data_IF_115950551626
#
_entry.id   IF_115950551626
#
_cell.length_a   1.000
_cell.length_b   1.000
_cell.length_c   1.000
_cell.angle_alpha   90.00
_cell.angle_beta   90.00
_cell.angle_gamma   90.00
#
_symmetry.space_group_name_H-M   'P 1'
#
loop_
_entity.id
_entity.type
_entity.pdbx_description
1 polymer ?
#
# COMPACT_ATOMS: atom_id res chain seq x y z
N UNK A 1 9.11 -5.34 9.89
CA UNK A 1 8.48 -5.82 9.36
C UNK A 1 7.75 -6.89 10.08
N UNK A 2 6.60 -7.43 9.53
CA UNK A 2 6.06 -9.12 9.86
C UNK A 2 6.65 -9.94 9.49
N UNK A 3 6.68 -11.11 9.67
CA UNK A 3 7.00 -12.07 8.77
C UNK A 3 5.67 -12.28 7.24
N UNK A 4 5.90 -12.75 6.26
CA UNK A 4 4.85 -12.77 5.15
C UNK A 4 4.71 -11.85 4.60
N UNK A 5 4.78 -10.62 4.45
CA UNK A 5 4.33 -9.00 4.05
C UNK A 5 5.30 -8.95 2.81
N UNK A 6 3.91 -9.11 1.52
CA UNK A 6 5.13 -8.95 0.43
C UNK A 6 4.93 -7.60 0.01
N UNK A 7 5.96 -6.84 -1.07
CA UNK A 7 6.13 -5.57 -0.87
C UNK A 7 5.73 -5.07 -2.66
N UNK A 8 5.03 -3.93 -3.22
CA UNK A 8 5.06 -3.69 -4.34
C UNK A 8 5.24 -2.05 -4.10
N UNK A 9 6.18 -1.44 -4.74
CA UNK A 9 6.84 -0.03 -5.20
C UNK A 9 6.23 -0.04 -6.59
N UNK A 10 5.22 1.05 -6.62
CA UNK A 10 5.11 1.91 -8.07
C UNK A 10 5.62 2.63 -8.12
N UNK A 11 6.22 3.38 -8.82
CA UNK A 11 6.92 5.04 -8.95
C UNK A 11 6.14 4.94 -10.70
N UNK A 12 4.80 6.03 -9.98
CA UNK A 12 4.09 6.28 -11.57
C UNK A 12 5.27 7.33 -12.09
N UNK A 13 5.58 7.18 -13.39
CA UNK A 13 6.52 7.75 -14.16
C UNK A 13 5.76 8.75 -14.70
N UNK A 14 5.57 9.75 -14.02
CA UNK A 14 5.41 11.32 -15.01
C UNK A 14 4.67 12.66 -14.02
N UNK A 15 4.03 11.77 -13.19
CA UNK A 15 3.78 12.81 -11.58
C UNK A 15 3.66 12.26 -10.57
N UNK A 16 4.27 12.76 -9.13
CA UNK A 16 4.48 12.20 -8.13
C UNK A 16 3.71 12.23 -7.32
N UNK A 17 2.69 11.39 -7.65
CA UNK A 17 2.62 10.70 -6.20
C UNK A 17 3.43 9.32 -5.95
N UNK A 18 4.25 9.02 -5.07
CA UNK A 18 4.98 8.13 -4.30
C UNK A 18 4.23 6.77 -3.69
N UNK A 19 3.68 5.63 -4.59
CA UNK A 19 3.12 4.78 -3.55
C UNK A 19 3.31 3.42 -3.28
N UNK A 20 3.69 3.39 -1.97
CA UNK A 20 4.43 2.15 -1.19
C UNK A 20 3.29 1.34 -0.52
N UNK A 21 3.21 0.34 -1.34
CA UNK A 21 2.02 -1.12 -0.59
C UNK A 21 2.81 -1.99 -0.07
N UNK A 22 2.69 -2.59 1.13
CA UNK A 22 2.68 -3.77 1.62
C UNK A 22 1.84 -4.09 2.34
N UNK A 23 1.34 -5.60 1.88
CA UNK A 23 0.13 -6.52 1.81
C UNK A 23 0.89 -8.33 2.38
N UNK A 24 -0.61 -8.55 2.97
CA UNK A 24 -0.62 -10.33 3.32
C UNK A 24 -1.75 -10.83 2.71
N UNK A 25 -2.03 -11.45 2.91
CA UNK A 25 -3.50 -12.35 2.56
C UNK A 25 -4.81 -12.00 3.04
N UNK A 26 -4.76 -11.31 4.40
CA UNK A 26 -5.62 -10.34 4.59
C UNK A 26 -5.24 -9.14 5.29
N UNK A 27 -4.16 -8.70 5.08
CA UNK A 27 -3.83 -7.24 5.72
C UNK A 27 -2.74 -6.51 4.41
N UNK A 28 -3.26 -5.54 4.76
CA UNK A 28 -2.38 -3.99 3.68
C UNK A 28 -2.14 -2.94 4.54
N UNK A 29 -1.02 -1.90 4.09
CA UNK A 29 -0.59 -0.92 4.51
C UNK A 29 -0.48 0.00 3.41
N UNK A 30 -0.85 0.68 2.58
CA UNK A 30 -1.07 1.74 1.23
C UNK A 30 -0.24 3.04 1.75
N UNK A 31 0.85 3.41 1.72
CA UNK A 31 1.33 4.77 1.86
C UNK A 31 1.41 5.43 0.05
N UNK A 32 0.83 6.70 0.62
CA UNK A 32 1.19 7.81 -0.68
C UNK A 32 1.68 8.82 -0.37
N UNK A 33 2.69 9.19 -0.86
CA UNK A 33 3.51 10.38 -0.90
C UNK A 33 3.06 11.41 -1.79
N UNK A 34 2.54 12.44 -1.43
CA UNK A 34 2.46 13.89 -2.59
C UNK A 34 2.78 15.26 -2.18
N UNK A 35 3.11 15.46 -3.27
CA UNK A 35 3.53 17.00 -2.88
C UNK A 35 2.14 17.60 -2.60
N UNK A 36 2.15 18.85 -1.59
CA UNK A 36 1.15 19.43 -0.92
C UNK A 36 1.19 20.64 -0.50
N UNK A 37 1.06 21.58 -0.77
CA UNK A 37 1.29 23.05 -0.17
C UNK A 37 0.78 22.62 1.36
N UNK A 38 1.76 23.59 2.35
CA UNK A 38 1.08 23.34 3.78
C UNK A 38 0.16 23.84 4.15
N UNK A 39 -0.65 24.52 3.74
CA UNK A 39 -1.71 25.13 4.06
C UNK A 39 -3.09 24.31 3.60
N UNK A 40 -2.46 22.95 3.44
CA UNK A 40 -3.96 22.35 2.76
C UNK A 40 -4.79 22.01 4.08
N UNK A 41 -5.97 21.99 4.31
CA UNK A 41 -6.72 21.56 5.76
C UNK A 41 -6.68 19.73 5.54
N UNK A 42 -5.90 19.48 6.72
CA UNK A 42 -6.05 18.01 6.81
C UNK A 42 -7.64 17.46 6.76
N UNK A 43 -8.11 16.09 6.33
CA UNK A 43 -9.49 15.76 6.52
C UNK A 43 -10.36 15.80 7.86
N UNK A 44 -11.55 16.02 7.87
CA UNK A 44 -12.52 15.74 8.94
C UNK A 44 -11.65 14.41 9.99
N UNK A 45 -11.27 14.52 10.60
CA UNK A 45 -11.23 13.43 11.94
C UNK A 45 -10.53 13.41 13.02
N UNK A 46 -10.15 12.47 13.62
CA UNK A 46 -9.33 12.30 15.30
C UNK A 46 -7.94 12.90 14.82
N UNK A 47 -7.23 13.76 15.95
CA UNK A 47 -6.09 14.35 15.71
C UNK A 47 -4.99 13.66 16.13
N UNK A 48 -4.25 13.17 15.67
CA UNK A 48 -2.90 12.36 16.34
C UNK A 48 -1.69 12.73 15.95
N UNK A 49 -0.90 12.85 16.86
CA UNK A 49 0.60 13.39 16.68
C UNK A 49 1.62 12.13 16.07
N UNK A 50 2.43 12.63 15.14
CA UNK A 50 3.41 11.80 14.48
C UNK A 50 4.45 12.38 14.40
N UNK A 51 5.18 12.09 15.09
CA UNK A 51 6.96 12.43 15.59
C UNK A 51 6.68 14.01 15.62
N UNK A 52 5.80 14.46 16.70
CA UNK A 52 5.12 15.73 16.68
C UNK A 52 4.59 16.64 15.53
N UNK A 53 4.70 15.97 14.56
CA UNK A 53 3.61 15.90 13.56
C UNK A 53 2.17 15.92 13.79
N UNK A 54 1.64 17.16 13.56
CA UNK A 54 -0.04 17.03 13.52
C UNK A 54 -0.63 16.06 12.35
N UNK A 55 -1.30 15.05 12.69
CA UNK A 55 -1.89 14.14 11.85
C UNK A 55 -3.43 14.13 11.91
N UNK A 56 -4.15 13.36 11.05
CA UNK A 56 -5.84 12.97 11.20
C UNK A 56 -5.76 11.86 10.67
N UNK A 57 -6.41 10.87 11.64
CA UNK A 57 -6.47 9.27 12.08
C UNK A 57 -8.42 9.32 11.70
N UNK A 58 -8.65 8.77 10.29
CA UNK A 58 -10.26 8.35 10.73
C UNK A 58 -10.15 6.75 10.38
N UNK A 59 -10.85 6.46 11.33
CA UNK A 59 -11.24 5.14 11.60
C UNK A 59 -12.90 4.52 10.94
N UNK A 60 -13.07 3.04 10.51
CA UNK A 60 -14.34 2.99 10.55
C UNK A 60 -14.73 2.70 9.15
N UNK A 61 -13.09 2.97 7.94
CA UNK A 61 -13.63 2.42 6.11
C UNK A 61 -13.86 1.66 6.35
N UNK A 62 -14.76 1.83 5.27
CA UNK A 62 -15.31 -0.28 4.73
C UNK A 62 -14.91 0.68 2.79
N UNK A 63 -14.22 -0.99 2.44
CA UNK A 63 -14.05 -0.50 0.84
C UNK A 63 -13.22 -2.55 0.87
N UNK A 64 -12.55 -1.57 -0.35
CA UNK A 64 -11.48 -3.08 -1.24
C UNK A 64 -10.73 -2.66 -1.57
N UNK A 65 -9.39 -2.68 -1.20
CA UNK A 65 -8.00 -2.60 -1.31
C UNK A 65 -7.55 -3.25 -2.49
N UNK A 66 -7.44 -2.47 -3.71
CA UNK A 66 -6.74 -3.44 -5.01
C UNK A 66 -5.37 -2.46 -5.14
N UNK A 67 -4.76 -3.56 -5.51
CA UNK A 67 -3.35 -3.06 -6.16
C UNK A 67 -2.71 -3.92 -7.05
N UNK A 68 -1.85 -3.37 -8.12
CA UNK A 68 -1.65 -3.85 -9.38
C UNK A 68 -0.92 -5.02 -9.28
N UNK A 69 -1.83 -6.02 -9.93
CA UNK A 69 -0.80 -7.37 -10.15
C UNK A 69 0.14 -8.01 -9.51
N UNK A 70 -0.59 -9.27 -8.57
CA UNK A 70 0.34 -9.97 -8.16
C UNK A 70 1.13 -10.88 -8.86
N UNK A 71 2.72 -10.93 -9.07
CA UNK A 71 3.19 -11.94 -10.22
C UNK A 71 3.67 -13.10 -8.72
N UNK A 72 2.30 -13.69 -9.08
CA UNK A 72 2.51 -15.29 -8.59
C UNK A 72 4.11 -15.58 -9.59
N UNK A 73 5.02 -15.87 -9.30
CA UNK A 73 5.62 -17.09 -9.82
C UNK A 73 5.11 -18.23 -9.96
N UNK A 74 4.78 -19.18 -10.90
CA UNK A 74 4.47 -20.32 -10.90
C UNK A 74 5.47 -21.29 -9.74
N UNK A 75 4.81 -21.85 -9.08
CA UNK A 75 6.02 -22.90 -8.04
C UNK A 75 6.26 -23.94 -9.12
N UNK A 76 5.84 -23.95 -9.82
CA UNK A 76 6.40 -25.11 -11.04
C UNK A 76 7.22 -24.13 -12.04
N UNK A 77 8.58 -24.37 -11.79
CA UNK A 77 9.64 -24.10 -12.86
C UNK A 77 8.87 -25.22 -13.83
N UNK A 78 8.15 -25.72 -14.80
CA UNK A 78 8.12 -26.61 -15.55
C UNK A 78 9.53 -26.74 -16.34
N UNK A 79 10.32 -27.06 -15.81
CA UNK A 79 11.72 -27.65 -17.10
C UNK A 79 11.04 -28.29 -18.21
N UNK A 80 11.21 -27.60 -19.30
CA UNK A 80 10.44 -28.21 -20.81
C UNK A 80 11.71 -28.74 -21.28
N UNK A 81 11.35 -29.67 -21.53
CA UNK A 81 12.43 -30.73 -22.45
C UNK A 81 12.26 -30.14 -23.82
N UNK A 82 13.92 -29.87 -24.32
CA UNK A 82 14.25 -29.50 -25.60
C UNK A 82 13.42 -29.72 -26.97
N UNK A 83 12.40 -29.21 -28.00
CA UNK A 83 12.02 -29.35 -28.89
C UNK A 83 10.86 -29.21 -28.99
N UNK A 84 9.97 -29.32 -28.79
CA UNK A 84 8.49 -28.57 -28.71
C UNK A 84 7.97 -27.21 -29.27
N UNK A 85 7.38 -27.34 -30.50
CA UNK A 85 6.92 -25.45 -30.74
C UNK A 85 6.06 -25.11 -29.63
N UNK A 86 6.24 -23.87 -29.46
CA UNK A 86 5.06 -23.27 -28.64
C UNK A 86 3.80 -23.34 -28.58
N UNK A 87 3.07 -23.88 -28.46
CA UNK A 87 1.74 -23.51 -28.32
C UNK A 87 1.16 -23.08 -27.53
N UNK A 88 0.67 -21.78 -27.49
CA UNK A 88 0.15 -20.82 -26.90
C UNK A 88 1.11 -19.99 -25.62
N UNK A 89 0.65 -18.86 -25.65
CA UNK A 89 1.67 -17.91 -24.94
C UNK A 89 1.22 -18.11 -23.92
N UNK A 90 1.92 -18.52 -22.19
CA UNK A 90 2.11 -18.55 -21.20
C UNK A 90 1.27 -17.36 -20.62
N UNK A 91 0.26 -17.12 -20.34
CA UNK A 91 -0.35 -16.19 -20.17
C UNK A 91 -0.47 -16.61 -18.48
N UNK A 92 0.79 -15.64 -17.70
CA UNK A 92 0.95 -15.26 -16.25
C UNK A 92 -0.04 -14.60 -15.76
N UNK A 93 -1.20 -15.36 -15.56
CA UNK A 93 -2.54 -14.05 -15.11
C UNK A 93 -2.29 -13.76 -13.68
N UNK A 94 -1.54 -12.70 -13.41
CA UNK A 94 -1.46 -12.09 -11.92
C UNK A 94 -2.63 -11.85 -11.66
N UNK A 95 -2.63 -12.61 -10.50
CA UNK A 95 -4.03 -12.05 -9.70
C UNK A 95 -3.94 -11.00 -9.03
N UNK A 96 -4.85 -10.24 -9.58
CA UNK A 96 -5.28 -8.60 -8.92
C UNK A 96 -5.33 -8.74 -7.33
N UNK A 97 -4.21 -7.98 -6.28
CA UNK A 97 -4.38 -7.90 -5.13
C UNK A 97 -5.95 -7.75 -4.91
N UNK A 98 -7.06 -7.78 -3.87
CA UNK A 98 -8.30 -7.07 -3.69
C UNK A 98 -8.12 -8.03 -2.45
N UNK A 99 -8.36 -6.86 -1.45
CA UNK A 99 -8.43 -6.86 0.20
C UNK A 99 -9.47 -6.42 0.64
N UNK A 100 -10.67 -6.97 0.98
CA UNK A 100 -11.91 -6.46 1.60
C UNK A 100 -11.50 -6.02 3.12
N UNK A 101 -11.76 -4.76 3.53
CA UNK A 101 -11.80 -4.32 4.90
C UNK A 101 -13.01 -3.52 5.19
N UNK A 102 -13.58 -3.60 6.65
CA UNK A 102 -14.72 -3.52 7.31
C UNK A 102 -14.55 -2.13 8.50
N UNK A 103 -13.24 -2.12 8.94
CA UNK A 103 -12.86 -1.87 10.26
C UNK A 103 -11.33 -0.89 9.11
N UNK A 104 -11.53 -0.49 7.74
CA UNK A 104 -10.17 0.36 7.22
C UNK A 104 -9.79 1.80 8.35
N UNK A 105 -8.50 2.13 8.70
CA UNK A 105 -8.06 3.33 8.58
C UNK A 105 -7.24 4.14 7.84
N UNK A 106 -7.60 5.77 7.85
CA UNK A 106 -6.56 6.11 7.35
C UNK A 106 -5.53 6.94 7.79
N UNK A 107 -4.34 7.65 7.80
CA UNK A 107 -4.25 8.52 8.70
C UNK A 107 -3.55 9.11 7.77
N UNK A 108 -3.60 10.46 7.93
CA UNK A 108 -3.08 12.14 6.94
C UNK A 108 -2.24 12.76 7.60
N UNK A 109 -0.61 13.41 7.24
CA UNK A 109 0.16 13.93 7.68
C UNK A 109 0.51 15.05 7.31
N UNK A 110 1.47 16.14 7.34
CA UNK A 110 2.40 16.62 6.73
C UNK A 110 3.89 16.07 7.31
N UNK A 111 4.55 15.93 6.11
CA UNK A 111 6.13 16.72 6.53
C UNK A 111 6.33 17.66 5.48
N UNK A 112 6.73 18.76 5.95
CA UNK A 112 7.04 20.45 5.48
C UNK A 112 6.22 20.13 3.84
N UNK A 113 6.17 20.13 2.34
CA UNK A 113 5.32 19.94 1.73
C UNK A 113 4.90 19.04 1.41
N UNK A 114 5.24 17.73 1.72
CA UNK A 114 4.64 16.85 1.36
C UNK A 114 3.14 16.19 2.62
N UNK A 115 2.51 15.77 1.76
CA UNK A 115 1.45 15.08 2.36
C UNK A 115 1.73 13.36 2.48
N UNK A 116 1.63 12.67 3.20
CA UNK A 116 1.44 11.58 3.25
C UNK A 116 0.29 11.09 3.97
N UNK A 117 -0.49 9.93 3.23
CA UNK A 117 -1.72 9.26 3.49
C UNK A 117 -1.29 7.82 3.39
N UNK A 118 -1.66 7.43 4.65
CA UNK A 118 -1.65 5.82 4.80
C UNK A 118 -2.86 5.17 5.34
N UNK A 119 -3.49 4.26 3.86
CA UNK A 119 -4.34 3.46 4.17
C UNK A 119 -3.92 2.32 4.95
N UNK A 120 -4.57 1.79 5.69
CA UNK A 120 -4.69 0.11 6.00
C UNK A 120 -5.60 -0.33 6.99
N UNK A 121 -5.65 -1.87 7.22
CA UNK A 121 -6.69 -2.80 8.03
C UNK A 121 -5.97 -3.06 9.39
N UNK A 122 -4.43 -1.97 9.81
CA UNK A 122 -3.99 -2.78 11.05
C UNK A 122 -4.80 -1.90 12.12
N UNK A 123 -3.99 -2.66 13.07
CA UNK A 123 -4.57 -1.51 14.41
C UNK A 123 -3.80 0.13 14.41
N UNK A 124 -3.97 1.22 15.26
CA UNK A 124 -3.99 2.28 15.15
C UNK A 124 -2.36 2.36 15.77
N UNK A 125 -1.75 1.40 16.63
CA UNK A 125 -0.47 1.33 17.59
C UNK A 125 0.41 0.82 16.43
N UNK A 126 0.26 0.35 15.54
CA UNK A 126 1.02 -0.55 14.59
C UNK A 126 1.25 0.80 13.16
N UNK A 127 0.10 1.52 12.46
CA UNK A 127 0.37 2.65 11.56
C UNK A 127 0.99 3.70 12.24
N UNK A 128 0.84 3.88 13.87
CA UNK A 128 1.90 4.87 14.42
C UNK A 128 3.31 4.06 14.27
N UNK A 129 3.23 3.44 14.73
CA UNK A 129 4.90 2.60 14.64
C UNK A 129 5.68 3.04 12.72
N UNK A 130 4.96 2.51 12.02
CA UNK A 130 5.24 2.22 10.85
C UNK A 130 5.66 4.21 10.18
N UNK A 131 4.55 4.93 10.72
CA UNK A 131 4.45 6.33 10.41
C UNK A 131 5.80 7.30 10.83
N UNK A 132 5.78 6.69 12.13
CA UNK A 132 7.02 7.14 13.11
C UNK A 132 8.00 6.77 12.65
N UNK A 133 8.31 5.48 11.69
CA UNK A 133 9.37 5.12 11.28
C UNK A 133 9.77 5.43 9.73
N UNK A 134 9.08 6.59 9.37
CA UNK A 134 9.11 7.22 8.00
C UNK A 134 10.34 8.41 8.83
N UNK A 135 11.37 8.26 7.57
CA UNK A 135 12.04 9.83 7.54
C UNK A 135 11.96 10.75 6.51
#
# INVERSE_FOLDING_TARGET
MPAGFRYSAMVSSGQEPFKLVFYSDDQFVAITQSKAPADRPLPAGKEVLVKGQKGVLVTGLKGTFEDGFRFRMPKEVLVRPKGTPPTEPIRIRGERVSIPYDDGKRLTWCVGDVKVEMLANLSVDEMLKIAESMQ
#
